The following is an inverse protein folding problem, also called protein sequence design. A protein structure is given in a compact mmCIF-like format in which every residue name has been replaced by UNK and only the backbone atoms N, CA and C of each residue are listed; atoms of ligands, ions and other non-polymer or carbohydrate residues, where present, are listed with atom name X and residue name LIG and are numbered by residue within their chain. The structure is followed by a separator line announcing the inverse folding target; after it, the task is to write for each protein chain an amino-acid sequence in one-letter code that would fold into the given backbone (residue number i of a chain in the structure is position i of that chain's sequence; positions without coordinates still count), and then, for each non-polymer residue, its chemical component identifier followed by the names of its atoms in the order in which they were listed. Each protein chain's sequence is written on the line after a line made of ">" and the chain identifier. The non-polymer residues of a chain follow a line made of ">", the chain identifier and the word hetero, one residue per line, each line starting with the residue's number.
data_IF_039870061082
#
_entry.id   IF_039870061082
#
_cell.length_a   1.000
_cell.length_b   1.000
_cell.length_c   1.000
_cell.angle_alpha   90.00
_cell.angle_beta   90.00
_cell.angle_gamma   90.00
#
_symmetry.space_group_name_H-M   'P 1'
#
loop_
_entity.id
_entity.type
_entity.pdbx_description
1 polymer ?
#
# COMPACT_ATOMS: atom_id res chain seq x y z
N UNK A 1 -57.17 -16.18 -11.91
CA UNK A 1 -57.09 -14.78 -12.51
C UNK A 1 -56.18 -13.98 -11.49
N UNK A 2 -54.82 -13.95 -11.67
CA UNK A 2 -53.97 -13.00 -11.57
C UNK A 2 -52.69 -12.50 -12.19
N UNK A 3 -53.14 -11.97 -13.07
CA UNK A 3 -51.87 -11.23 -13.85
C UNK A 3 -51.59 -9.99 -13.96
N UNK A 4 -51.42 -9.61 -12.51
CA UNK A 4 -50.80 -8.21 -12.49
C UNK A 4 -49.68 -8.30 -12.52
N UNK A 5 -48.82 -9.17 -12.31
CA UNK A 5 -47.19 -8.94 -12.34
C UNK A 5 -46.19 -9.09 -13.66
N UNK A 6 -46.94 -9.81 -14.58
CA UNK A 6 -46.09 -10.08 -16.16
C UNK A 6 -45.78 -9.01 -16.81
N UNK A 7 -46.43 -8.15 -16.82
CA UNK A 7 -45.89 -7.09 -17.72
C UNK A 7 -45.02 -6.06 -17.52
N UNK A 8 -44.69 -5.77 -16.20
CA UNK A 8 -44.07 -4.86 -15.53
C UNK A 8 -42.71 -5.19 -14.85
N UNK A 9 -42.95 -6.24 -14.37
CA UNK A 9 -41.48 -7.10 -13.11
C UNK A 9 -40.18 -7.64 -14.64
N UNK A 10 -38.95 -6.94 -13.78
CA UNK A 10 -37.61 -6.95 -14.95
C UNK A 10 -36.86 -7.85 -14.55
N UNK A 11 -37.17 -9.13 -15.32
CA UNK A 11 -36.05 -10.13 -14.33
C UNK A 11 -34.39 -10.07 -14.66
N UNK A 12 -33.24 -9.81 -14.28
CA UNK A 12 -32.21 -9.90 -14.04
C UNK A 12 -31.43 -11.41 -14.34
N UNK A 13 -31.02 -11.92 -15.20
CA UNK A 13 -30.60 -13.20 -14.98
C UNK A 13 -29.02 -13.79 -15.42
N UNK A 14 -28.49 -14.34 -14.73
CA UNK A 14 -27.26 -15.00 -14.92
C UNK A 14 -27.04 -16.33 -14.58
N UNK A 15 -25.55 -16.90 -15.03
CA UNK A 15 -24.95 -18.09 -15.02
C UNK A 15 -23.35 -18.11 -15.13
N UNK A 16 -23.01 -19.07 -14.33
CA UNK A 16 -21.84 -19.38 -14.59
C UNK A 16 -21.65 -20.56 -15.72
N UNK A 17 -20.23 -20.88 -16.58
CA UNK A 17 -20.59 -21.81 -18.08
C UNK A 17 -21.20 -23.17 -17.25
N UNK A 18 -21.39 -23.54 -15.80
CA UNK A 18 -21.97 -25.11 -15.61
C UNK A 18 -23.77 -24.50 -15.59
N UNK A 19 -23.93 -23.77 -15.46
CA UNK A 19 -25.35 -23.62 -15.11
C UNK A 19 -25.88 -22.59 -16.31
N UNK A 20 -24.89 -22.80 -17.47
CA UNK A 20 -25.34 -21.91 -18.80
C UNK A 20 -26.44 -22.93 -19.24
N UNK A 21 -26.50 -24.15 -19.34
CA UNK A 21 -27.87 -25.03 -20.26
C UNK A 21 -28.68 -24.62 -19.04
N UNK A 22 -28.95 -24.98 -17.89
CA UNK A 22 -30.12 -24.83 -17.15
C UNK A 22 -30.45 -23.43 -16.97
N UNK A 23 -29.74 -22.31 -17.51
CA UNK A 23 -30.26 -21.09 -17.87
C UNK A 23 -31.31 -20.42 -18.96
N UNK A 24 -30.65 -21.41 -19.89
CA UNK A 24 -31.51 -21.05 -21.42
C UNK A 24 -32.75 -21.98 -21.45
N UNK A 25 -32.91 -22.81 -20.55
CA UNK A 25 -34.40 -23.66 -20.31
C UNK A 25 -35.15 -22.42 -19.44
N UNK A 26 -34.38 -21.65 -18.55
CA UNK A 26 -35.13 -20.85 -17.51
C UNK A 26 -35.47 -19.60 -18.27
N UNK A 27 -34.90 -19.18 -19.24
CA UNK A 27 -34.93 -18.39 -20.12
C UNK A 27 -36.47 -18.35 -21.47
N UNK A 28 -36.18 -20.07 -21.39
CA UNK A 28 -37.39 -20.23 -22.69
C UNK A 28 -38.91 -19.95 -22.09
N UNK A 29 -38.63 -20.63 -20.94
CA UNK A 29 -39.37 -20.76 -19.69
C UNK A 29 -40.26 -19.08 -19.16
N UNK A 30 -39.61 -18.50 -19.11
CA UNK A 30 -39.64 -16.68 -18.76
C UNK A 30 -40.17 -16.31 -19.79
N UNK A 31 -39.81 -16.44 -21.31
CA UNK A 31 -40.95 -16.03 -22.77
C UNK A 31 -42.34 -16.96 -22.42
N UNK A 32 -42.39 -17.98 -22.07
CA UNK A 32 -43.59 -18.72 -22.34
C UNK A 32 -44.99 -18.38 -21.48
N UNK A 33 -43.92 -17.92 -19.92
CA UNK A 33 -44.72 -17.20 -19.09
C UNK A 33 -44.79 -15.66 -19.36
N UNK A 34 -44.16 -15.07 -20.49
CA UNK A 34 -44.48 -13.49 -20.58
C UNK A 34 -43.46 -12.34 -19.91
N UNK A 35 -42.20 -12.77 -19.56
CA UNK A 35 -41.63 -11.75 -18.34
C UNK A 35 -40.27 -11.22 -19.52
N UNK A 36 -40.25 -10.28 -19.20
CA UNK A 36 -39.11 -9.25 -19.20
C UNK A 36 -37.58 -9.67 -18.80
N UNK A 37 -36.60 -10.28 -19.51
CA UNK A 37 -35.70 -9.97 -18.11
C UNK A 37 -34.60 -10.02 -19.47
N UNK A 38 -33.35 -9.54 -18.79
CA UNK A 38 -31.95 -9.09 -19.44
C UNK A 38 -31.14 -10.45 -19.02
N UNK A 39 -29.93 -10.88 -19.93
CA UNK A 39 -29.50 -11.90 -19.40
C UNK A 39 -28.18 -11.42 -19.58
N UNK A 40 -27.11 -11.65 -18.05
CA UNK A 40 -25.79 -10.59 -17.80
C UNK A 40 -24.62 -12.07 -17.84
N UNK A 41 -24.99 -13.49 -18.64
CA UNK A 41 -24.12 -14.44 -19.00
C UNK A 41 -23.99 -15.68 -17.79
N UNK A 42 -23.05 -16.31 -18.19
CA UNK A 42 -22.46 -16.70 -19.14
C UNK A 42 -23.21 -17.29 -20.77
N UNK A 43 -22.25 -16.70 -21.68
CA UNK A 43 -22.52 -17.05 -23.06
C UNK A 43 -22.19 -18.46 -23.64
N UNK A 44 -21.31 -18.40 -22.92
CA UNK A 44 -20.51 -20.05 -23.35
C UNK A 44 -20.04 -20.70 -22.33
N UNK A 45 -19.41 -22.12 -22.98
CA UNK A 45 -19.39 -23.28 -21.75
C UNK A 45 -17.90 -23.05 -21.24
N UNK A 46 -16.74 -22.14 -21.74
CA UNK A 46 -15.91 -21.98 -21.97
C UNK A 46 -16.06 -21.95 -19.81
N UNK A 47 -14.34 -22.22 -18.99
CA UNK A 47 -14.82 -21.76 -17.60
C UNK A 47 -14.64 -20.35 -16.98
N UNK A 48 -14.96 -20.08 -16.16
CA UNK A 48 -15.95 -18.49 -15.86
C UNK A 48 -15.75 -18.87 -13.93
N UNK A 49 -15.66 -17.58 -13.54
CA UNK A 49 -15.85 -17.45 -12.02
C UNK A 49 -17.21 -17.08 -11.87
N UNK A 50 -17.68 -17.53 -11.63
CA UNK A 50 -19.69 -17.60 -10.76
C UNK A 50 -19.50 -16.45 -10.05
N UNK A 51 -18.68 -15.73 -9.24
CA UNK A 51 -19.22 -14.42 -8.67
C UNK A 51 -19.19 -13.44 -9.40
N UNK A 52 -18.27 -13.26 -10.60
CA UNK A 52 -18.98 -12.07 -11.44
C UNK A 52 -20.03 -11.61 -11.88
N UNK A 53 -21.04 -12.91 -12.23
CA UNK A 53 -22.00 -13.15 -12.52
C UNK A 53 -23.14 -12.60 -11.69
N UNK A 54 -23.00 -13.09 -10.65
CA UNK A 54 -23.57 -13.04 -8.84
C UNK A 54 -23.48 -11.35 -8.99
N UNK A 55 -22.28 -10.74 -9.29
CA UNK A 55 -22.66 -9.26 -9.15
C UNK A 55 -23.09 -8.35 -10.05
N UNK A 56 -23.06 -9.02 -11.27
CA UNK A 56 -23.60 -8.46 -11.92
C UNK A 56 -25.22 -8.15 -11.95
N UNK A 57 -25.76 -9.46 -11.48
CA UNK A 57 -26.98 -9.35 -11.96
C UNK A 57 -27.69 -8.68 -10.51
N UNK A 58 -26.96 -8.86 -9.45
CA UNK A 58 -27.31 -7.69 -8.04
C UNK A 58 -26.71 -6.25 -8.37
N UNK A 59 -25.89 -6.18 -9.20
CA UNK A 59 -25.71 -4.64 -9.50
C UNK A 59 -27.01 -3.92 -10.50
N UNK A 60 -27.41 -4.79 -10.97
CA UNK A 60 -28.59 -4.55 -11.77
C UNK A 60 -30.00 -3.91 -11.11
N UNK A 61 -30.29 -5.28 -9.91
CA UNK A 61 -31.01 -5.08 -8.96
C UNK A 61 -30.89 -4.17 -8.22
N UNK A 62 -29.30 -3.32 -7.47
CA UNK A 62 -29.46 -2.54 -6.51
C UNK A 62 -29.73 -1.11 -7.41
N UNK A 63 -29.42 -0.80 -8.54
CA UNK A 63 -30.10 0.13 -9.02
C UNK A 63 -30.94 0.48 -9.73
N UNK A 64 -31.73 -0.35 -9.53
CA UNK A 64 -33.16 -0.15 -10.14
C UNK A 64 -33.33 -0.31 -11.80
N UNK A 65 -32.31 -1.10 -12.14
CA UNK A 65 -32.16 -1.52 -13.55
C UNK A 65 -33.46 -2.60 -13.96
N UNK A 66 -33.32 -3.67 -12.60
CA UNK A 66 -34.63 -5.08 -12.55
C UNK A 66 -34.93 -4.79 -10.78
N UNK A 67 -35.94 -6.13 -11.10
CA UNK A 67 -36.86 -5.75 -9.57
C UNK A 67 -36.41 -7.45 -9.41
N UNK A 68 -36.28 -8.30 -10.26
CA UNK A 68 -35.91 -9.75 -9.59
C UNK A 68 -34.40 -10.42 -9.91
N UNK A 69 -33.90 -11.36 -9.33
CA UNK A 69 -33.12 -11.92 -10.54
C UNK A 69 -32.35 -13.62 -9.95
N UNK A 70 -31.97 -14.09 -10.90
CA UNK A 70 -31.81 -15.64 -11.08
C UNK A 70 -30.59 -15.75 -11.52
N UNK A 71 -29.84 -16.83 -10.72
CA UNK A 71 -29.13 -17.06 -10.99
C UNK A 71 -28.63 -18.34 -11.16
N UNK A 72 -27.88 -19.05 -11.34
CA UNK A 72 -27.21 -20.33 -11.93
C UNK A 72 -26.21 -20.80 -11.90
N UNK A 73 -25.59 -22.02 -10.86
CA UNK A 73 -24.61 -22.12 -11.29
C UNK A 73 -24.23 -23.67 -10.82
N UNK A 74 -23.47 -24.67 -10.70
CA UNK A 74 -23.03 -25.85 -10.06
C UNK A 74 -24.20 -26.10 -9.06
N UNK A 75 -24.34 -25.92 -8.02
CA UNK A 75 -25.13 -25.91 -7.13
C UNK A 75 -26.14 -24.85 -6.35
N UNK A 76 -25.79 -23.38 -7.01
CA UNK A 76 -26.39 -22.32 -6.79
C UNK A 76 -26.08 -21.81 -5.34
N UNK A 77 -25.43 -22.16 -4.56
CA UNK A 77 -25.05 -21.56 -3.29
C UNK A 77 -23.92 -20.77 -2.93
N UNK A 78 -23.17 -21.17 -4.28
CA UNK A 78 -22.02 -19.77 -4.12
C UNK A 78 -22.47 -18.94 -4.71
N UNK A 79 -23.40 -18.76 -5.45
CA UNK A 79 -24.19 -17.79 -6.60
C UNK A 79 -25.05 -16.82 -5.29
N UNK A 80 -25.43 -17.83 -4.19
CA UNK A 80 -26.86 -17.09 -3.03
C UNK A 80 -25.50 -16.66 -2.13
N UNK A 81 -24.19 -17.25 -1.71
CA UNK A 81 -23.52 -16.20 -1.16
C UNK A 81 -22.88 -15.35 -1.35
N UNK A 82 -22.48 -14.90 -2.91
CA UNK A 82 -22.45 -14.07 -3.77
C UNK A 82 -23.22 -12.62 -3.68
N UNK A 83 -24.44 -13.38 -3.83
CA UNK A 83 -25.47 -11.97 -4.15
C UNK A 83 -25.86 -11.69 -2.81
N UNK A 84 -25.83 -12.60 -1.59
CA UNK A 84 -26.01 -11.85 -0.34
C UNK A 84 -24.71 -10.55 0.00
N UNK A 85 -23.76 -10.57 -0.62
CA UNK A 85 -22.86 -9.84 -0.16
C UNK A 85 -23.30 -8.29 -0.46
N UNK A 86 -23.90 -8.14 -1.58
CA UNK A 86 -24.69 -6.88 -2.25
C UNK A 86 -25.33 -6.11 -1.23
N UNK A 87 -25.94 -4.80 -0.49
CA UNK A 87 -26.63 -4.36 0.10
C UNK A 87 -27.95 -4.46 -0.53
N UNK A 88 -29.45 -4.74 0.26
CA UNK A 88 -30.17 -4.65 -0.37
C UNK A 88 -31.29 -5.61 -0.76
N UNK A 89 -30.08 -6.86 -1.27
CA UNK A 89 -30.32 -8.04 -1.86
C UNK A 89 -30.32 -9.60 -0.78
N UNK A 90 -31.38 -10.54 -1.38
CA UNK A 90 -31.92 -11.42 -0.25
C UNK A 90 -32.37 -12.71 -1.43
N UNK A 91 -31.16 -13.08 -1.13
CA UNK A 91 -30.93 -14.53 -2.28
C UNK A 91 -31.25 -15.70 -1.42
N UNK A 92 -31.90 -16.72 -2.05
CA UNK A 92 -32.29 -17.73 -1.44
C UNK A 92 -31.32 -18.80 -2.82
N UNK A 93 -30.97 -19.84 -1.98
CA UNK A 93 -30.86 -21.23 -2.95
C UNK A 93 -31.74 -22.06 -2.89
N UNK A 94 -32.03 -22.62 -3.78
CA UNK A 94 -33.88 -23.69 -3.54
C UNK A 94 -33.33 -24.60 -4.52
N UNK A 95 -33.79 -25.87 -4.29
CA UNK A 95 -33.86 -27.25 -4.84
C UNK A 95 -35.10 -27.37 -5.12
N UNK A 96 -36.43 -27.17 -4.62
CA UNK A 96 -37.83 -27.43 -4.56
C UNK A 96 -38.89 -26.05 -4.27
N UNK A 97 -40.09 -26.26 -4.61
CA UNK A 97 -40.69 -24.98 -4.94
C UNK A 97 -41.51 -24.15 -3.20
N UNK A 98 -41.52 -25.71 -2.27
CA UNK A 98 -42.16 -25.31 -1.31
C UNK A 98 -41.18 -24.04 -0.47
N UNK A 99 -39.84 -24.23 -0.32
CA UNK A 99 -38.71 -23.24 0.35
C UNK A 99 -38.60 -22.37 -0.95
N UNK A 100 -38.72 -22.21 -2.03
CA UNK A 100 -38.74 -21.08 -3.13
C UNK A 100 -40.17 -20.09 -3.02
N UNK A 101 -40.92 -20.96 -3.00
CA UNK A 101 -42.80 -19.69 -2.56
C UNK A 101 -42.62 -19.02 -1.33
N UNK A 102 -41.75 -19.93 0.11
CA UNK A 102 -41.97 -19.46 1.47
C UNK A 102 -40.75 -18.28 1.59
N UNK A 103 -39.77 -18.34 0.70
CA UNK A 103 -39.14 -17.32 0.72
C UNK A 103 -39.12 -15.87 0.05
N UNK A 104 -40.65 -16.28 -0.81
CA UNK A 104 -40.67 -14.55 -1.35
C UNK A 104 -41.69 -14.43 -0.01
N UNK A 105 -42.87 -14.89 0.26
CA UNK A 105 -43.89 -14.77 1.14
C UNK A 105 -43.18 -14.14 2.88
N UNK A 106 -42.65 -14.83 2.93
CA UNK A 106 -41.81 -14.75 4.40
C UNK A 106 -40.16 -13.79 4.79
N UNK A 107 -40.11 -13.98 3.35
CA UNK A 107 -38.20 -12.97 2.96
C UNK A 107 -38.28 -11.86 2.19
N UNK A 108 -39.32 -12.37 1.38
CA UNK A 108 -39.45 -11.01 0.32
C UNK A 108 -37.80 -11.20 -0.61
N UNK A 109 -37.49 -12.56 -0.76
CA UNK A 109 -36.44 -12.51 -1.45
C UNK A 109 -36.50 -12.16 -2.92
N UNK A 110 -35.36 -11.43 -3.51
CA UNK A 110 -35.50 -10.51 -4.65
C UNK A 110 -34.36 -11.48 -5.58
N UNK A 111 -33.61 -12.41 -5.18
CA UNK A 111 -32.53 -13.20 -5.77
C UNK A 111 -32.85 -14.78 -5.71
N UNK A 112 -33.53 -15.20 -6.82
CA UNK A 112 -33.31 -16.93 -6.62
C UNK A 112 -31.63 -17.80 -7.11
N UNK A 113 -31.14 -18.86 -6.56
CA UNK A 113 -30.34 -18.86 -6.80
C UNK A 113 -30.88 -20.38 -7.26
N UNK A 114 -30.25 -21.28 -8.25
CA UNK A 114 -30.70 -22.50 -8.80
C UNK A 114 -29.00 -23.63 -8.96
N UNK A 115 -29.29 -24.50 -8.98
CA UNK A 115 -27.84 -25.53 -9.10
C UNK A 115 -28.48 -26.69 -10.18
N UNK A 116 -27.18 -26.15 -10.76
CA UNK A 116 -27.53 -27.07 -12.54
C UNK A 116 -27.40 -28.48 -12.27
N UNK A 117 -26.94 -28.64 -11.13
CA UNK A 117 -25.76 -30.07 -11.03
C UNK A 117 -27.28 -30.91 -9.98
N UNK A 118 -27.78 -30.43 -9.36
CA UNK A 118 -29.05 -30.32 -8.34
C UNK A 118 -30.47 -30.81 -8.65
N UNK A 119 -30.83 -30.08 -9.73
CA UNK A 119 -32.20 -30.28 -10.31
C UNK A 119 -32.15 -29.90 -11.68
N UNK A 120 -32.90 -30.76 -12.36
CA UNK A 120 -33.72 -30.96 -14.50
C UNK A 120 -34.60 -29.62 -14.25
N UNK A 121 -34.62 -29.67 -15.66
CA UNK A 121 -35.19 -28.29 -15.76
C UNK A 121 -36.44 -28.35 -15.57
N UNK A 122 -37.26 -29.21 -15.44
CA UNK A 122 -38.93 -29.16 -15.49
C UNK A 122 -39.42 -28.95 -13.32
N UNK A 123 -38.30 -29.47 -12.93
CA UNK A 123 -38.15 -28.65 -11.45
C UNK A 123 -37.63 -27.61 -11.14
N UNK A 124 -36.64 -27.22 -12.07
CA UNK A 124 -36.59 -25.84 -12.13
C UNK A 124 -38.08 -24.54 -12.67
N UNK A 125 -38.45 -25.06 -13.61
CA UNK A 125 -39.50 -24.25 -13.96
C UNK A 125 -40.57 -24.44 -13.16
N UNK A 126 -41.25 -25.33 -12.18
CA UNK A 126 -41.63 -25.27 -10.96
C UNK A 126 -41.15 -24.35 -9.61
N UNK A 127 -39.95 -24.60 -9.74
CA UNK A 127 -39.09 -23.37 -8.65
C UNK A 127 -39.37 -22.24 -8.62
N UNK A 128 -39.07 -21.76 -9.89
CA UNK A 128 -39.14 -20.15 -10.98
C UNK A 128 -40.70 -19.98 -10.70
N UNK A 129 -41.10 -20.94 -10.73
CA UNK A 129 -43.05 -20.41 -11.10
C UNK A 129 -43.60 -20.19 -9.82
N UNK A 130 -43.49 -20.98 -8.98
CA UNK A 130 -43.81 -21.37 -7.29
C UNK A 130 -43.23 -19.60 -6.91
N UNK A 131 -41.67 -18.99 -7.44
CA UNK A 131 -40.86 -18.25 -6.56
C UNK A 131 -41.40 -16.74 -7.17
N UNK A 132 -41.94 -16.94 -8.70
CA UNK A 132 -42.73 -15.75 -9.15
C UNK A 132 -43.87 -15.33 -8.83
N UNK A 133 -44.63 -16.05 -8.32
CA UNK A 133 -46.17 -16.03 -8.25
C UNK A 133 -46.53 -15.56 -6.79
N UNK A 134 -45.39 -16.13 -5.85
CA UNK A 134 -45.62 -15.79 -4.40
C UNK A 134 -45.38 -14.42 -4.39
N UNK A 135 -46.40 -13.97 -3.45
CA UNK A 135 -46.64 -12.04 -3.11
C UNK A 135 -45.70 -12.34 -1.20
N UNK A 136 -45.12 -11.18 -1.07
CA UNK A 136 -45.03 -10.78 0.61
C UNK A 136 -45.89 -10.42 1.45
N UNK A 137 -46.02 -11.64 1.93
CA UNK A 137 -47.14 -11.29 3.09
C UNK A 137 -47.36 -10.32 4.02
N UNK A 138 -46.10 -9.62 4.42
CA UNK A 138 -45.78 -8.42 5.49
C UNK A 138 -45.86 -8.88 6.62
N UNK A 139 -46.56 -7.41 7.37
CA UNK A 139 -46.96 -8.11 8.86
C UNK A 139 -45.94 -8.55 9.93
N UNK A 140 -45.87 -9.41 10.83
CA UNK A 140 -44.24 -10.16 11.71
C UNK A 140 -43.37 -10.22 11.02
N UNK A 141 -43.73 -10.94 9.11
CA UNK A 141 -42.19 -10.79 8.43
C UNK A 141 -41.55 -9.70 8.33
N UNK A 142 -42.59 -8.40 8.18
CA UNK A 142 -41.84 -7.21 7.66
C UNK A 142 -40.70 -6.73 8.56
N UNK A 143 -41.13 -7.13 10.19
CA UNK A 143 -40.56 -6.49 11.66
C UNK A 143 -38.86 -7.41 11.30
N UNK A 144 -39.11 -9.08 11.31
CA UNK A 144 -38.23 -9.48 10.92
C UNK A 144 -37.09 -8.73 9.35
N UNK A 145 -37.64 -8.50 8.58
CA UNK A 145 -36.33 -8.15 7.65
C UNK A 145 -36.14 -6.80 7.90
N UNK A 146 -36.91 -5.81 8.61
CA UNK A 146 -36.12 -4.56 9.36
C UNK A 146 -35.03 -5.16 10.25
N UNK A 147 -35.16 -5.86 11.14
CA UNK A 147 -33.44 -6.33 11.45
C UNK A 147 -32.59 -6.53 10.35
N UNK A 148 -32.91 -7.44 9.83
CA UNK A 148 -32.04 -7.69 8.71
C UNK A 148 -31.20 -6.40 8.04
N UNK A 149 -32.34 -5.32 7.80
CA UNK A 149 -31.69 -4.10 7.66
C UNK A 149 -30.95 -3.52 8.10
N UNK A 150 -31.51 -3.53 9.53
CA UNK A 150 -30.33 -2.69 11.08
C UNK A 150 -28.82 -3.12 10.48
N UNK A 151 -28.90 -4.85 10.50
CA UNK A 151 -27.56 -5.82 10.54
C UNK A 151 -26.67 -5.15 9.30
N UNK A 152 -27.06 -4.79 8.29
CA UNK A 152 -26.91 -4.68 7.08
C UNK A 152 -25.96 -2.99 7.21
N UNK A 153 -27.34 -2.13 8.12
CA UNK A 153 -26.74 -0.50 8.26
C UNK A 153 -25.32 -1.04 9.13
N UNK A 154 -25.45 -1.14 10.00
CA UNK A 154 -24.25 -1.31 11.60
C UNK A 154 -23.12 -2.04 10.54
N UNK A 155 -23.06 -2.68 9.76
CA UNK A 155 -21.78 -3.55 9.06
C UNK A 155 -21.43 -1.92 8.54
N UNK A 156 -21.94 -1.79 7.36
CA UNK A 156 -21.69 -0.38 6.54
C UNK A 156 -21.08 0.79 7.48
N UNK A 157 -21.71 1.14 8.74
CA UNK A 157 -21.33 2.01 9.50
C UNK A 157 -19.88 1.86 10.31
N UNK A 158 -19.68 0.81 10.53
CA UNK A 158 -18.28 0.33 11.04
C UNK A 158 -17.55 0.64 9.95
N UNK A 159 -17.87 0.05 8.47
CA UNK A 159 -16.68 0.15 7.60
C UNK A 159 -16.06 1.51 7.26
N UNK A 160 -17.46 2.71 6.81
CA UNK A 160 -16.85 3.75 6.90
C UNK A 160 -16.06 4.47 8.24
N UNK A 161 -16.11 3.68 9.32
CA UNK A 161 -15.90 4.73 10.43
C UNK A 161 -14.06 3.49 10.35
N UNK A 162 -14.03 3.10 10.37
CA UNK A 162 -12.74 2.39 10.31
C UNK A 162 -12.19 3.03 9.10
N UNK A 163 -12.31 3.35 7.53
CA UNK A 163 -12.23 3.99 6.61
C UNK A 163 -11.35 5.86 7.21
N UNK A 164 -12.18 6.17 7.56
CA UNK A 164 -12.34 7.42 8.25
C UNK A 164 -11.16 7.54 9.07
N UNK A 165 -11.43 6.70 10.15
CA UNK A 165 -10.46 6.63 11.21
C UNK A 165 -8.96 6.38 10.36
N UNK A 166 -8.91 5.43 9.25
CA UNK A 166 -7.31 5.17 8.89
C UNK A 166 -6.73 6.27 7.92
N UNK A 167 -7.75 7.05 7.23
CA UNK A 167 -7.98 8.74 6.70
C UNK A 167 -7.20 9.54 7.82
N UNK A 168 -7.87 9.80 9.07
CA UNK A 168 -7.09 10.52 9.79
C UNK A 168 -6.18 10.52 10.20
N UNK A 169 -5.48 8.95 10.58
CA UNK A 169 -4.82 8.54 11.29
C UNK A 169 -3.29 8.83 10.56
N UNK A 170 -3.40 8.23 8.97
CA UNK A 170 -2.43 8.94 8.16
C UNK A 170 -2.32 9.82 8.04
N UNK A 171 -3.24 11.23 7.80
CA UNK A 171 -3.17 12.94 7.83
C UNK A 171 -2.34 13.31 8.93
N UNK A 172 -2.74 12.42 10.25
CA UNK A 172 -1.66 12.73 11.00
C UNK A 172 -0.13 13.05 11.20
N UNK A 173 -0.62 11.37 10.47
CA UNK A 173 1.14 10.92 10.28
C UNK A 173 2.06 11.92 9.22
N UNK A 174 1.06 11.85 8.25
CA UNK A 174 1.97 12.89 7.38
C UNK A 174 2.18 13.99 8.06
N UNK A 175 1.39 14.93 8.62
CA UNK A 175 1.73 15.78 9.27
C UNK A 175 2.98 16.05 10.42
N UNK A 176 3.13 15.08 11.09
CA UNK A 176 3.93 15.06 12.08
C UNK A 176 5.51 15.07 11.64
N UNK A 177 5.40 13.88 10.19
CA UNK A 177 6.54 13.52 9.43
C UNK A 177 7.09 15.10 8.65
N UNK A 178 6.05 15.52 7.94
CA UNK A 178 6.47 16.95 7.43
C UNK A 178 7.24 17.75 8.94
N UNK A 179 6.71 17.92 9.51
CA UNK A 179 6.92 18.79 11.16
C UNK A 179 8.04 18.65 11.32
N UNK A 180 8.36 16.96 11.56
CA UNK A 180 9.95 16.47 11.69
C UNK A 180 11.18 16.51 10.37
N UNK A 181 10.33 16.25 9.15
CA UNK A 181 11.50 17.22 8.13
C UNK A 181 12.10 18.42 8.48
N UNK A 182 11.24 19.01 8.47
CA UNK A 182 11.62 20.54 8.57
C UNK A 182 12.29 21.10 9.18
N UNK A 183 12.30 20.27 11.10
CA UNK A 183 12.89 20.41 12.17
C UNK A 183 14.57 19.59 11.59
N UNK A 184 14.71 18.80 11.07
CA UNK A 184 16.02 17.88 10.72
C UNK A 184 16.63 18.95 10.21
N UNK A 185 15.59 19.54 8.93
CA UNK A 185 16.47 20.02 7.75
C UNK A 185 17.02 21.21 8.36
N UNK A 186 16.78 22.18 9.17
CA UNK A 186 17.50 23.01 9.94
C UNK A 186 18.29 22.81 10.73
N UNK A 187 18.06 21.31 11.67
CA UNK A 187 19.51 20.95 12.16
C UNK A 187 20.65 20.75 11.82
N UNK A 188 20.19 20.00 10.31
CA UNK A 188 21.80 19.08 9.59
C UNK A 188 22.27 20.87 9.21
N UNK A 189 21.80 21.72 8.84
CA UNK A 189 22.22 23.14 8.16
C UNK A 189 23.01 23.53 9.30
N UNK A 190 22.31 23.98 10.35
CA UNK A 190 22.78 24.33 11.94
C UNK A 190 24.24 23.62 12.28
N UNK A 191 24.24 22.41 12.32
CA UNK A 191 25.27 21.84 12.35
C UNK A 191 26.27 21.62 11.11
N UNK A 192 25.92 21.98 10.18
CA UNK A 192 27.22 22.07 8.94
C UNK A 192 27.63 20.83 8.23
N UNK A 193 26.17 20.08 8.44
CA UNK A 193 26.11 18.42 8.01
C UNK A 193 25.69 18.58 6.35
N UNK A 194 24.81 20.11 5.98
CA UNK A 194 24.64 20.43 4.44
C UNK A 194 24.92 21.71 4.78
N UNK A 195 24.90 22.00 3.56
CA UNK A 195 25.07 23.75 2.47
C UNK A 195 23.63 24.56 1.97
N UNK A 196 23.79 25.42 1.40
CA UNK A 196 22.77 26.05 0.92
C UNK A 196 23.13 25.83 -0.95
N UNK A 197 24.02 24.71 -1.12
CA UNK A 197 23.98 24.83 -2.51
C UNK A 197 23.28 22.84 -2.80
N UNK A 198 23.21 22.02 -1.61
CA UNK A 198 23.12 20.66 -1.86
C UNK A 198 22.32 19.87 -0.67
N UNK A 199 22.01 18.92 -0.50
CA UNK A 199 21.16 18.06 0.05
C UNK A 199 19.50 17.86 -0.02
N UNK A 200 19.02 17.30 0.35
CA UNK A 200 17.74 16.66 0.43
C UNK A 200 17.59 15.84 1.65
N UNK A 201 16.56 15.79 2.23
CA UNK A 201 15.37 14.63 2.72
C UNK A 201 14.05 14.05 2.36
N UNK A 202 13.92 12.95 2.74
CA UNK A 202 12.88 12.23 2.48
C UNK A 202 12.25 11.20 3.45
N UNK A 203 11.14 11.20 3.78
CA UNK A 203 11.21 10.23 4.79
C UNK A 203 9.47 9.57 4.05
N UNK A 204 9.71 7.80 3.72
CA UNK A 204 8.59 7.50 3.73
C UNK A 204 7.22 6.94 4.48
N UNK A 205 5.98 7.11 4.25
CA UNK A 205 5.20 6.78 5.35
C UNK A 205 3.73 6.04 4.35
N UNK A 206 3.96 4.85 4.77
CA UNK A 206 3.00 3.64 3.76
C UNK A 206 3.53 3.53 2.49
N UNK A 207 2.41 3.68 1.60
CA UNK A 207 3.07 4.08 0.08
C UNK A 207 3.12 5.54 0.15
N UNK A 208 3.40 6.63 0.56
CA UNK A 208 3.73 8.09 0.06
C UNK A 208 5.17 8.40 0.61
N UNK A 209 5.47 9.46 0.64
CA UNK A 209 6.52 10.09 0.81
C UNK A 209 6.94 11.33 0.96
N UNK A 210 7.18 12.07 2.31
CA UNK A 210 7.17 13.18 2.59
C UNK A 210 8.44 13.60 2.16
N UNK A 211 8.78 14.84 1.45
CA UNK A 211 10.23 14.96 1.18
C UNK A 211 10.50 16.74 0.90
N UNK A 212 11.68 16.90 0.96
CA UNK A 212 11.94 18.35 0.75
C UNK A 212 11.77 18.97 -0.58
N UNK A 213 11.39 20.05 -0.59
CA UNK A 213 11.13 21.14 -1.85
C UNK A 213 12.64 21.50 -2.56
N UNK A 214 12.79 21.17 -3.60
CA UNK A 214 13.70 22.09 -4.78
C UNK A 214 13.87 23.68 -4.34
N UNK A 215 15.28 23.93 -3.75
CA UNK A 215 15.95 24.73 -3.65
C UNK A 215 16.07 25.36 -1.93
N UNK A 216 15.84 24.03 -1.07
CA UNK A 216 15.44 24.03 0.26
C UNK A 216 16.83 25.15 1.19
N UNK A 217 18.06 24.63 0.48
CA UNK A 217 18.87 24.95 0.83
C UNK A 217 18.75 26.47 0.48
N UNK A 218 19.20 26.73 -0.78
CA UNK A 218 19.73 28.25 -1.40
C UNK A 218 18.92 29.45 -1.71
N UNK A 219 17.51 28.47 -1.65
CA UNK A 219 16.94 29.89 -1.36
C UNK A 219 15.36 30.08 0.15
N UNK A 220 15.08 28.73 0.33
CA UNK A 220 14.86 28.90 2.34
C UNK A 220 15.75 28.96 3.20
N UNK A 221 17.19 28.26 3.34
CA UNK A 221 18.25 28.79 4.03
C UNK A 221 17.99 27.20 4.91
N UNK A 222 17.41 26.47 4.87
CA UNK A 222 16.75 25.10 5.29
C UNK A 222 15.59 25.44 6.33
N UNK A 223 15.13 26.23 6.40
CA UNK A 223 13.81 27.54 7.37
C UNK A 223 12.31 26.40 6.69
N UNK A 224 12.58 25.89 6.55
CA UNK A 224 11.07 25.10 5.88
C UNK A 224 9.94 25.00 6.98
N UNK A 225 8.67 25.44 6.50
CA UNK A 225 7.55 24.99 7.17
C UNK A 225 7.22 23.68 6.82
N UNK A 226 6.41 23.24 7.91
CA UNK A 226 5.78 21.79 7.68
C UNK A 226 4.97 21.94 6.12
N UNK A 227 4.26 22.48 6.12
CA UNK A 227 3.58 22.38 4.55
C UNK A 227 4.38 22.94 3.15
N UNK A 228 5.63 23.33 3.53
CA UNK A 228 6.38 23.43 2.41
C UNK A 228 6.92 21.63 1.63
N UNK A 229 7.37 21.27 2.96
CA UNK A 229 7.53 19.62 2.52
C UNK A 229 6.29 19.00 1.80
N UNK A 230 7.12 18.22 0.46
CA UNK A 230 5.92 17.56 -0.36
C UNK A 230 5.65 16.38 0.12
N UNK A 231 4.62 15.82 -0.51
CA UNK A 231 4.13 14.53 -0.66
C UNK A 231 3.91 14.24 -1.73
N UNK A 232 4.46 13.25 -2.39
CA UNK A 232 4.33 12.48 -3.58
C UNK A 232 3.95 11.02 -3.21
N UNK A 233 3.98 10.14 -4.31
CA UNK A 233 3.52 8.83 -4.26
C UNK A 233 5.03 8.42 -4.81
N UNK A 234 4.97 6.83 -4.83
CA UNK A 234 6.12 6.24 -5.09
C UNK A 234 7.14 5.92 -6.01
N UNK A 235 6.19 7.13 -7.11
CA UNK A 235 6.55 7.07 -8.28
C UNK A 235 7.05 8.50 -8.24
N UNK A 236 6.70 9.33 -7.57
CA UNK A 236 7.18 11.00 -7.14
C UNK A 236 6.31 11.76 -7.93
N UNK A 237 5.16 11.32 -8.13
CA UNK A 237 4.12 12.31 -9.13
C UNK A 237 3.40 13.13 -7.39
N UNK A 238 3.73 14.57 -7.49
CA UNK A 238 3.24 15.26 -6.15
C UNK A 238 1.27 15.11 -5.87
N UNK A 239 1.24 14.50 -4.95
CA UNK A 239 0.18 14.75 -4.15
C UNK A 239 -0.08 15.79 -3.56
N UNK A 240 0.86 16.64 -2.46
CA UNK A 240 0.25 17.75 -1.71
C UNK A 240 1.95 18.73 -1.33
N UNK A 241 1.49 19.93 -1.16
CA UNK A 241 2.85 20.61 -0.70
C UNK A 241 2.98 21.50 -1.98
N UNK A 242 3.99 22.62 -1.46
CA UNK A 242 3.93 23.88 -2.68
C UNK A 242 5.33 23.67 -3.09
N UNK A 243 5.52 23.83 -4.14
CA UNK A 243 7.16 23.97 -5.18
C UNK A 243 6.99 22.70 -5.66
N UNK A 244 8.51 22.46 -6.21
CA UNK A 244 8.85 21.56 -6.85
C UNK A 244 9.49 20.76 -6.63
N UNK A 245 9.36 19.31 -6.67
CA UNK A 245 10.18 17.72 -6.22
C UNK A 245 11.57 18.16 -6.75
N UNK A 246 12.48 17.81 -5.67
CA UNK A 246 13.91 17.93 -6.06
C UNK A 246 14.28 17.22 -6.98
N UNK A 247 15.17 17.44 -7.91
CA UNK A 247 16.22 16.72 -9.22
C UNK A 247 16.54 15.23 -8.69
N UNK A 248 17.15 15.35 -7.31
CA UNK A 248 17.57 14.46 -7.05
C UNK A 248 16.32 13.22 -6.44
N UNK A 249 15.21 13.39 -6.35
CA UNK A 249 14.23 12.68 -5.37
C UNK A 249 14.69 11.43 -6.33
N UNK A 250 14.69 11.25 -7.25
CA UNK A 250 15.10 9.89 -8.59
C UNK A 250 15.71 8.80 -7.56
N UNK A 251 17.09 9.48 -6.81
CA UNK A 251 18.00 8.80 -5.85
C UNK A 251 16.78 8.05 -4.79
N UNK A 252 16.29 8.88 -4.26
CA UNK A 252 15.25 8.79 -3.16
C UNK A 252 14.32 7.43 -3.38
N UNK A 253 13.41 7.85 -4.73
CA UNK A 253 12.64 6.96 -5.10
C UNK A 253 13.00 5.54 -5.22
N UNK A 254 14.58 6.07 -6.02
CA UNK A 254 15.01 4.13 -6.24
C UNK A 254 15.14 3.33 -5.11
N UNK A 255 15.72 4.49 -4.25
CA UNK A 255 16.11 3.66 -2.61
C UNK A 255 15.00 2.93 -2.08
N UNK A 256 13.68 3.61 -2.07
CA UNK A 256 12.35 3.24 -1.64
C UNK A 256 12.07 1.97 -2.54
N UNK A 257 12.38 2.06 -3.83
CA UNK A 257 11.95 0.84 -4.54
C UNK A 257 12.49 -0.39 -4.49
N UNK A 258 14.15 -0.41 -3.99
CA UNK A 258 14.63 -1.20 -3.90
C UNK A 258 14.41 -1.43 -2.38
N UNK A 259 14.71 -1.02 -1.62
CA UNK A 259 14.74 -1.56 -0.24
C UNK A 259 13.80 -0.99 0.88
N UNK A 260 12.79 -2.05 0.79
CA UNK A 260 11.45 -1.79 1.77
C UNK A 260 11.62 -1.37 2.94
N UNK A 261 12.75 -1.49 3.81
CA UNK A 261 12.87 -1.47 4.97
C UNK A 261 13.70 -0.37 5.23
N UNK A 262 13.84 0.81 4.31
CA UNK A 262 14.31 2.03 4.07
C UNK A 262 12.98 3.13 4.79
N UNK A 263 13.27 3.45 5.43
CA UNK A 263 12.19 4.79 5.55
C UNK A 263 12.52 5.80 5.51
N UNK A 264 13.75 6.31 5.64
CA UNK A 264 14.31 8.18 5.40
C UNK A 264 15.56 8.00 4.45
N UNK A 265 15.41 8.66 3.65
CA UNK A 265 17.07 9.19 3.07
C UNK A 265 17.39 10.64 3.26
N UNK A 266 18.73 10.34 3.66
CA UNK A 266 18.93 11.99 4.08
C UNK A 266 20.25 12.22 2.71
N UNK A 267 20.32 13.11 1.82
CA UNK A 267 21.24 13.49 0.74
C UNK A 267 22.00 14.46 1.60
N UNK A 268 23.75 14.60 2.01
CA UNK A 268 24.15 15.57 2.38
C UNK A 268 25.08 15.98 2.20
N UNK A 269 25.90 17.26 2.32
CA UNK A 269 26.96 17.98 1.82
C UNK A 269 28.05 18.16 3.91
N UNK A 270 27.70 17.21 4.48
CA UNK A 270 28.69 17.06 5.26
C UNK A 270 30.32 17.32 5.26
N UNK A 271 30.66 18.85 6.01
CA UNK A 271 31.57 19.24 5.96
C UNK A 271 32.56 18.71 5.56
N UNK A 272 33.37 17.99 6.67
CA UNK A 272 34.24 17.45 6.96
C UNK A 272 33.96 15.76 6.01
N UNK A 273 32.83 14.86 5.75
CA UNK A 273 32.53 14.20 4.87
C UNK A 273 32.96 14.20 3.42
N UNK A 274 33.13 15.66 3.28
CA UNK A 274 32.76 16.36 1.58
C UNK A 274 34.53 16.20 1.07
N UNK A 275 35.62 16.10 2.23
CA UNK A 275 36.85 16.00 1.55
C UNK A 275 36.86 14.80 0.88
N UNK A 276 36.41 13.49 1.54
CA UNK A 276 36.34 12.21 1.38
C UNK A 276 35.47 11.91 0.04
N UNK A 277 34.23 13.03 -0.01
CA UNK A 277 33.51 12.64 -1.28
C UNK A 277 34.48 13.40 -2.82
N UNK A 278 35.21 14.20 -1.93
CA UNK A 278 35.95 15.44 -3.48
C UNK A 278 37.41 14.55 -3.78
N UNK A 279 37.84 13.45 -3.20
CA UNK A 279 39.22 12.53 -3.48
C UNK A 279 38.80 11.45 -3.69
N UNK A 280 37.03 10.82 -3.46
CA UNK A 280 36.82 9.60 -3.60
C UNK A 280 37.49 8.55 -2.87
N UNK A 281 37.61 9.27 -1.83
CA UNK A 281 38.15 7.97 -1.10
C UNK A 281 37.08 7.46 0.30
N UNK A 282 37.05 6.44 0.68
CA UNK A 282 35.92 5.86 1.65
C UNK A 282 36.50 6.15 2.82
N UNK A 283 35.46 6.33 4.07
CA UNK A 283 35.68 6.48 5.53
C UNK A 283 35.70 4.89 5.82
N UNK A 284 36.88 5.00 6.49
CA UNK A 284 37.08 4.28 7.71
C UNK A 284 36.75 4.57 8.83
N UNK A 285 35.53 3.39 9.64
CA UNK A 285 35.20 3.68 11.11
C UNK A 285 36.92 3.45 11.92
N UNK A 286 36.75 5.26 12.68
CA UNK A 286 38.25 5.54 13.77
C UNK A 286 37.94 5.22 15.09
N UNK A 287 36.69 5.87 15.02
CA UNK A 287 35.88 5.61 16.35
C UNK A 287 35.06 4.54 16.35
N UNK A 288 35.29 3.90 18.24
CA UNK A 288 33.99 3.01 18.57
C UNK A 288 32.62 2.78 18.06
N UNK A 289 32.30 4.64 18.24
CA UNK A 289 30.74 4.74 17.88
C UNK A 289 30.64 4.51 16.15
N UNK A 290 31.28 4.43 15.63
CA UNK A 290 31.33 4.17 14.15
C UNK A 290 31.34 2.98 13.82
N UNK A 291 32.26 1.76 14.50
CA UNK A 291 32.73 0.35 13.94
C UNK A 291 31.84 -0.36 13.63
N UNK A 292 30.34 -0.40 14.11
CA UNK A 292 29.14 -1.02 13.90
C UNK A 292 28.50 -0.37 12.72
N UNK A 293 29.35 0.51 11.96
CA UNK A 293 28.22 0.99 10.16
C UNK A 293 29.42 0.48 9.48
N UNK A 294 30.68 0.13 9.81
CA UNK A 294 31.74 -0.09 8.95
C UNK A 294 32.43 0.71 8.11
N UNK A 295 33.07 0.47 7.11
CA UNK A 295 33.93 1.76 6.11
C UNK A 295 32.51 1.82 5.34
N UNK A 296 32.40 3.27 5.16
CA UNK A 296 31.51 4.08 4.05
C UNK A 296 32.09 4.15 2.85
N UNK A 297 31.02 3.30 1.94
CA UNK A 297 32.16 2.69 0.58
C UNK A 297 31.82 4.17 -0.59
N UNK A 298 32.40 4.03 -1.30
CA UNK A 298 32.46 5.17 -2.64
C UNK A 298 31.76 4.52 -3.51
N UNK A 299 30.72 4.91 -4.48
CA UNK A 299 30.03 4.51 -5.65
C UNK A 299 31.03 5.13 -6.98
N UNK A 300 30.97 4.02 -8.20
CA UNK A 300 31.49 4.69 -9.13
C UNK A 300 30.91 6.01 -9.89
N UNK A 301 31.42 6.65 -10.68
CA UNK A 301 31.08 8.19 -10.45
C UNK A 301 29.75 7.95 -11.56
N UNK A 302 28.52 8.93 -11.05
CA UNK A 302 27.53 9.09 -12.04
C UNK A 302 27.64 10.37 -12.15
N UNK A 303 26.58 10.88 -13.18
CA UNK A 303 26.21 12.57 -12.91
C UNK A 303 25.54 12.72 -12.29
N UNK A 304 24.99 14.12 -11.45
CA UNK A 304 24.39 14.45 -10.58
C UNK A 304 22.47 14.42 -11.30
N UNK A 305 21.69 14.24 -11.07
CA UNK A 305 20.33 14.28 -10.71
C UNK A 305 20.04 13.07 -12.22
N UNK A 306 20.70 12.30 -12.61
CA UNK A 306 20.56 11.09 -13.19
C UNK A 306 19.86 9.86 -12.86
N UNK A 307 19.38 8.69 -13.51
CA UNK A 307 19.28 7.32 -12.91
C UNK A 307 20.81 6.91 -12.51
N UNK A 308 21.38 7.04 -14.14
CA UNK A 308 22.91 6.26 -13.31
C UNK A 308 23.24 6.43 -11.84
N UNK A 309 23.47 7.85 -11.01
CA UNK A 309 23.63 7.54 -9.74
C UNK A 309 22.56 6.84 -8.73
N UNK A 310 21.67 6.46 -9.01
CA UNK A 310 20.27 6.12 -8.47
C UNK A 310 20.61 4.63 -8.32
N UNK A 311 21.44 3.73 -9.67
CA UNK A 311 21.55 2.47 -9.77
C UNK A 311 23.14 2.78 -9.13
N UNK A 312 23.86 3.58 -9.15
CA UNK A 312 25.25 3.34 -8.66
C UNK A 312 25.43 3.35 -7.36
N UNK A 313 24.55 4.00 -6.59
CA UNK A 313 24.02 4.13 -5.30
C UNK A 313 23.26 2.66 -4.48
N UNK A 314 22.38 2.32 -5.04
CA UNK A 314 22.04 1.39 -5.40
C UNK A 314 22.43 -0.14 -5.21
N UNK A 315 23.72 -0.23 -6.21
CA UNK A 315 24.54 -0.84 -6.27
C UNK A 315 25.30 -1.24 -5.04
N UNK A 316 25.64 -0.80 -4.22
CA UNK A 316 26.63 -0.33 -3.54
C UNK A 316 25.62 -0.53 -2.10
N UNK A 317 24.65 -0.63 -2.08
CA UNK A 317 23.90 -0.47 -1.21
C UNK A 317 23.35 -1.56 -0.85
N UNK A 318 23.16 -2.99 -1.96
CA UNK A 318 22.93 -4.03 -1.82
C UNK A 318 24.04 -5.01 -1.28
N UNK A 319 23.14 -5.93 -0.16
CA UNK A 319 23.97 -6.68 0.81
C UNK A 319 23.82 -5.86 1.95
N UNK A 320 23.28 -4.39 2.23
CA UNK A 320 23.57 -3.66 3.75
C UNK A 320 22.01 -3.45 4.06
N UNK A 321 21.26 -4.33 3.66
CA UNK A 321 19.31 -4.82 4.19
C UNK A 321 19.85 -4.73 5.73
N UNK A 322 20.55 -5.71 6.44
CA UNK A 322 20.54 -5.53 7.89
C UNK A 322 21.04 -4.65 8.32
N UNK A 323 21.67 -3.71 7.89
CA UNK A 323 22.20 -2.39 8.26
C UNK A 323 21.10 -1.19 8.50
N UNK A 324 20.43 -1.34 7.38
CA UNK A 324 19.11 -0.25 6.71
C UNK A 324 17.93 -0.82 8.05
N UNK A 325 17.57 -2.15 8.29
CA UNK A 325 16.37 -2.33 9.27
C UNK A 325 17.04 -2.14 10.56
N UNK A 326 18.39 -2.37 11.29
CA UNK A 326 18.80 -2.13 12.41
C UNK A 326 18.99 -0.89 12.48
N UNK A 327 19.59 0.05 11.79
CA UNK A 327 20.41 1.43 12.39
C UNK A 327 20.14 2.16 10.64
N UNK A 328 21.38 2.55 10.24
CA UNK A 328 21.21 3.10 8.87
C UNK A 328 22.62 2.47 8.06
N UNK A 329 22.40 2.68 6.81
CA UNK A 329 23.74 2.56 5.78
C UNK A 329 23.86 3.82 5.53
N UNK A 330 25.54 3.97 4.58
CA UNK A 330 25.69 5.12 3.78
C UNK A 330 26.88 4.91 2.93
N UNK A 331 26.68 6.12 1.66
CA UNK A 331 27.41 5.67 0.64
C UNK A 331 28.09 7.50 0.24
N UNK A 332 29.25 7.53 -0.08
CA UNK A 332 29.50 8.52 -0.74
C UNK A 332 29.24 8.68 -2.25
N UNK A 333 29.28 9.17 -3.07
CA UNK A 333 29.09 9.51 -4.59
C UNK A 333 30.02 10.50 -5.00
N UNK A 334 31.18 10.66 -5.69
CA UNK A 334 32.54 10.86 -5.94
C UNK A 334 32.03 12.24 -6.29
N UNK A 335 32.55 13.39 -5.82
CA UNK A 335 32.04 14.97 -6.03
C UNK A 335 31.01 15.57 -6.21
N UNK A 336 29.76 14.50 -5.69
CA UNK A 336 28.11 15.11 -5.58
C UNK A 336 27.88 14.94 -3.69
N UNK A 337 28.31 13.98 -2.99
CA UNK A 337 27.53 14.33 -1.71
C UNK A 337 27.82 12.76 -1.43
N UNK A 338 27.28 12.85 0.53
CA UNK A 338 26.81 11.65 1.00
C UNK A 338 25.29 10.93 0.80
N UNK A 339 25.06 10.19 0.92
CA UNK A 339 23.52 9.64 1.06
C UNK A 339 23.78 8.97 2.26
N UNK A 340 22.55 8.85 2.82
CA UNK A 340 22.80 7.76 4.30
C UNK A 340 20.98 7.04 4.56
N UNK A 341 21.13 6.08 4.50
CA UNK A 341 19.28 5.49 4.28
C UNK A 341 19.37 4.79 5.93
N UNK A 342 18.23 5.28 5.94
CA UNK A 342 17.91 4.58 7.42
C UNK A 342 16.58 4.05 7.43
N UNK A 343 16.12 3.38 8.82
CA UNK A 343 15.22 2.74 9.41
C UNK A 343 14.01 3.97 9.50
N UNK A 344 14.42 4.83 9.99
CA UNK A 344 14.15 6.10 10.50
C UNK A 344 14.59 7.39 10.20
N UNK A 345 14.34 8.45 10.31
CA UNK A 345 15.05 9.65 10.21
C UNK A 345 15.88 10.31 11.24
N UNK A 346 15.45 9.68 12.29
CA UNK A 346 16.67 9.63 13.29
C UNK A 346 17.63 8.93 12.79
N UNK A 347 17.68 8.07 12.67
CA UNK A 347 19.12 7.02 12.39
C UNK A 347 19.69 7.57 11.26
N UNK A 348 19.16 8.07 10.85
CA UNK A 348 19.70 8.52 9.12
C UNK A 348 20.61 9.71 9.93
N UNK A 349 20.09 10.55 10.67
CA UNK A 349 20.55 12.13 10.97
C UNK A 349 21.79 11.38 12.14
N UNK A 350 21.40 10.78 12.81
CA UNK A 350 22.78 10.15 13.90
C UNK A 350 23.44 9.51 12.69
N UNK A 351 23.85 8.66 12.08
CA UNK A 351 24.70 8.34 11.40
C UNK A 351 25.52 9.27 10.58
N UNK A 352 24.68 9.98 10.04
CA UNK A 352 25.07 11.79 9.08
C UNK A 352 26.39 12.51 9.48
N UNK A 353 25.67 12.72 11.00
CA UNK A 353 26.43 13.27 12.42
C UNK A 353 27.79 12.71 12.71
N UNK A 354 27.98 11.01 12.77
CA UNK A 354 28.59 10.12 12.68
C UNK A 354 29.79 10.25 12.27
N UNK A 355 29.61 9.85 10.68
CA UNK A 355 29.86 9.98 10.09
C UNK A 355 31.09 11.39 9.85
N UNK A 356 30.42 12.34 9.80
CA UNK A 356 31.12 13.95 9.84
C UNK A 356 32.32 13.77 10.71
N UNK A 357 31.67 13.46 12.38
CA UNK A 357 32.82 13.65 13.47
C UNK A 357 34.05 12.57 12.87
N UNK A 358 33.57 11.84 12.37
CA UNK A 358 34.62 10.26 12.12
C UNK A 358 35.24 10.68 11.29
N UNK A 359 35.07 11.06 10.27
CA UNK A 359 35.97 11.79 8.92
C UNK A 359 36.88 13.12 9.41
N UNK A 360 36.36 14.08 10.61
CA UNK A 360 37.23 15.00 11.06
C UNK A 360 38.01 14.37 11.84
N UNK A 361 38.45 13.40 12.67
CA UNK A 361 39.08 12.79 13.77
C UNK A 361 40.01 12.36 12.52
N UNK A 362 40.03 12.07 11.43
CA UNK A 362 40.96 11.65 10.61
C UNK A 362 41.74 12.33 10.00
N UNK A 363 40.76 13.68 9.40
CA UNK A 363 41.57 14.52 8.87
C UNK A 363 42.21 15.35 9.75
N UNK A 364 42.45 15.55 10.81
CA UNK A 364 42.89 16.17 11.91
C UNK A 364 43.86 15.47 12.66
N UNK A 365 44.10 14.17 12.58
CA UNK A 365 44.77 13.21 13.00
C UNK A 365 46.25 13.13 12.27
N UNK A 366 46.41 13.83 11.15
CA UNK A 366 47.58 14.48 9.77
C UNK A 366 48.13 15.69 10.96
N UNK A 367 47.67 15.85 11.56
CA UNK A 367 48.02 17.45 11.90
C UNK A 367 48.96 17.32 13.13
N UNK A 368 48.46 16.49 13.79
CA UNK A 368 49.33 15.73 14.81
C UNK A 368 50.76 15.85 14.58
N UNK A 369 51.67 16.60 15.60
CA UNK A 369 52.81 16.40 15.51
C UNK A 369 54.36 15.37 15.84
N UNK A 370 53.55 13.96 16.85
CA UNK A 370 54.29 13.28 17.40
C UNK A 370 53.76 11.68 16.34
N UNK A 371 54.97 11.21 16.06
CA UNK A 371 54.39 9.66 15.44
C UNK A 371 54.10 9.51 14.28
N UNK A 372 53.36 11.04 13.22
CA UNK A 372 53.61 10.52 12.39
C UNK A 372 52.08 10.51 11.66
N UNK A 373 51.27 11.21 11.00
CA UNK A 373 49.94 10.82 10.05
C UNK A 373 49.60 9.04 10.65
N UNK A 374 48.89 8.49 11.61
CA UNK A 374 48.30 7.56 11.23
C UNK A 374 47.54 6.91 10.23
N UNK A 375 47.36 6.36 9.06
CA UNK A 375 46.43 6.29 8.11
C UNK A 375 45.06 5.63 9.12
N UNK A 376 44.42 5.93 8.76
CA UNK A 376 42.84 5.44 8.66
C UNK A 376 43.10 3.75 9.10
N UNK A 377 43.27 2.93 8.16
CA UNK A 377 43.40 1.26 8.70
C UNK A 377 44.31 0.94 9.86
N UNK A 378 45.32 1.65 10.37
CA UNK A 378 46.10 1.61 11.52
C UNK A 378 45.41 2.15 12.36
N UNK A 379 44.35 3.32 12.28
CA UNK A 379 43.73 3.72 13.57
C UNK A 379 42.73 2.90 13.87
N UNK A 380 41.98 2.27 12.48
CA UNK A 380 40.61 1.27 12.87
C UNK A 380 41.49 0.16 13.42
N UNK A 381 42.80 -0.93 13.17
CA UNK A 381 43.09 -1.44 13.60
C UNK A 381 43.48 -1.66 15.23
N UNK A 382 44.24 -0.36 15.73
CA UNK A 382 44.27 -0.07 16.95
C UNK A 382 42.94 -0.10 18.10
N UNK A 383 41.92 0.81 17.53
CA UNK A 383 40.91 0.84 18.50
C UNK A 383 39.98 -0.89 18.61
N UNK A 384 40.44 -1.39 17.11
CA UNK A 384 39.67 -2.84 17.16
C UNK A 384 40.39 -3.90 18.60
N UNK A 385 41.89 -3.48 18.68
CA UNK A 385 42.48 -4.30 19.43
C UNK A 385 42.29 -3.72 20.54
N UNK A 386 42.40 -2.62 20.99
CA UNK A 386 41.85 -1.76 22.69
C UNK A 386 40.53 -2.30 23.25
N UNK A 387 39.83 -2.61 22.58
CA UNK A 387 37.99 -3.21 22.01
C UNK A 387 38.50 -4.78 22.63
N UNK A 388 39.31 -5.81 21.71
CA UNK A 388 39.45 -6.75 22.14
C UNK A 388 40.00 -7.29 23.61
N UNK A 389 41.14 -6.71 23.66
CA UNK A 389 42.11 -6.44 24.86
C UNK A 389 40.93 -5.94 26.37
N UNK A 390 40.02 -5.00 26.01
CA UNK A 390 39.35 -4.95 27.20
C UNK A 390 38.23 -5.79 27.16
N UNK A 391 37.66 -6.11 26.01
CA UNK A 391 36.69 -7.75 26.56
C UNK A 391 37.32 -9.13 27.17
N UNK A 392 38.51 -9.64 26.75
CA UNK A 392 38.83 -9.95 27.26
C UNK A 392 39.64 -10.08 28.52
N UNK A 393 40.01 -9.23 29.29
CA UNK A 393 39.91 -8.72 30.54
C UNK A 393 38.74 -9.03 31.08
N UNK A 394 37.64 -8.52 30.47
CA UNK A 394 36.13 -8.26 31.52
C UNK A 394 35.25 -9.66 31.75
N UNK A 395 36.35 -10.68 30.26
CA UNK A 395 35.14 -11.97 30.20
C UNK A 395 35.94 -12.92 31.09
N UNK A 396 37.36 -13.16 31.59
CA UNK A 396 37.52 -13.44 32.73
C UNK A 396 37.35 -13.01 34.22
N UNK A 397 37.17 -11.87 34.79
CA UNK A 397 36.81 -11.66 36.14
C UNK A 397 35.53 -11.82 36.44
#
# INVERSE_FOLDING_TARGET
>A
MNNHLNSKTRIAIGSDHVGLPLKEEIKEYLDEMGYAYQDFGAHSTERTDYPLFAKDVTSAISSGGADLGILVCGTGVGMSITANKVKGIRAVVCSEPYSAMLSRQHNNTNVLALGARVIGPELARMIVKSWLEAEFEGGRHASRLEIISEIEAERESVKTAVLQNGDRAHKDLLSQTRKKIAETGKLVFERHLTDAAGGNISVRVDDTICITPRYSGSKRHWQLQPNQVLVSDMHGNKIEGDGDVSRESKVHYRIYQEFPDAKAVLHSHARNAMVFVASGQPIEPVLEATLKFDTIPVTKFAPAHSEKLADAIVEVVKGKEEYIRKYATAVLAPWHGLFVIGKDLDAAFDLTERIDTNAYCILMSRLLPEGGPMDPESMRMRLSEAIRTFNDHHANA
#
